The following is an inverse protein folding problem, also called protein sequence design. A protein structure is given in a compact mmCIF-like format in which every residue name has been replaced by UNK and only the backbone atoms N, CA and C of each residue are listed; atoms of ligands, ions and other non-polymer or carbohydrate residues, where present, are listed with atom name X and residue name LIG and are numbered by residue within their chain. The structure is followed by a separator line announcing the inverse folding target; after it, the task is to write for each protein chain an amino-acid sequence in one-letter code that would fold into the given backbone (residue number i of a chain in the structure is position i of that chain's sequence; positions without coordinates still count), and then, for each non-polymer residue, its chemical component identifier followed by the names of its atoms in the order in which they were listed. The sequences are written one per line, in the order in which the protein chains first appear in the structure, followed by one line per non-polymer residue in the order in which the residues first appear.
data_IF_143558229025
#
_entry.id   IF_143558229025
#
_cell.length_a   1.000
_cell.length_b   1.000
_cell.length_c   1.000
_cell.angle_alpha   90.00
_cell.angle_beta   90.00
_cell.angle_gamma   90.00
#
_symmetry.space_group_name_H-M   'P 1'
#
loop_
_entity.id
_entity.type
_entity.pdbx_description
1 polymer ?
#
# COMPACT_ATOMS: atom_id res chain seq x y z
N UNK A 1 -0.10 7.31 -24.16
CA UNK A 1 0.36 7.20 -22.33
C UNK A 1 0.64 5.76 -22.04
N UNK A 2 1.64 5.57 -22.38
CA UNK A 2 1.33 3.81 -21.73
C UNK A 2 1.40 3.37 -20.47
N UNK A 3 0.81 2.30 -20.15
CA UNK A 3 0.15 2.14 -18.41
C UNK A 3 1.69 1.77 -17.73
N UNK A 4 1.61 1.92 -16.89
CA UNK A 4 2.89 2.08 -15.99
C UNK A 4 2.51 1.10 -14.71
N UNK A 5 3.30 0.01 -14.73
CA UNK A 5 2.92 -1.16 -13.99
C UNK A 5 3.95 -1.08 -12.85
N UNK A 6 3.01 -1.10 -11.57
CA UNK A 6 3.65 -1.03 -10.49
C UNK A 6 3.73 -1.91 -9.38
N UNK A 7 4.78 -2.44 -8.77
CA UNK A 7 5.05 -3.92 -8.05
C UNK A 7 5.04 -3.35 -6.39
N UNK A 8 4.05 -3.92 -5.42
CA UNK A 8 3.97 -3.30 -3.88
C UNK A 8 5.30 -3.52 -3.39
N UNK A 9 5.93 -2.85 -2.26
CA UNK A 9 7.07 -3.04 -1.03
C UNK A 9 7.33 -4.57 -0.59
N UNK A 10 5.50 -5.47 -0.60
CA UNK A 10 6.00 -6.85 0.01
C UNK A 10 6.65 -7.61 -1.09
N UNK A 11 6.48 -7.65 -1.78
CA UNK A 11 7.91 -8.33 -3.12
C UNK A 11 8.78 -8.26 -3.19
N UNK A 12 9.66 -7.37 -2.66
CA UNK A 12 10.95 -6.83 -2.21
C UNK A 12 11.54 -7.29 -0.70
N UNK A 13 12.36 -7.72 -0.22
CA UNK A 13 13.27 -7.87 1.04
C UNK A 13 13.31 -6.74 1.64
N UNK A 14 13.18 -6.55 3.12
CA UNK A 14 12.99 -5.26 3.53
C UNK A 14 14.40 -4.52 3.42
N UNK A 15 15.61 -5.78 3.25
CA UNK A 15 17.15 -4.87 3.68
C UNK A 15 17.39 -4.78 2.07
N UNK A 16 15.90 -4.37 1.18
CA UNK A 16 16.94 -3.93 -0.39
C UNK A 16 16.09 -2.50 -0.40
N UNK A 17 15.58 -2.47 0.40
CA UNK A 17 14.78 -0.39 0.45
C UNK A 17 15.61 0.09 1.43
N UNK A 18 15.97 0.91 0.79
CA UNK A 18 16.59 2.08 1.66
C UNK A 18 15.83 2.99 2.39
N UNK A 19 16.32 3.63 2.98
CA UNK A 19 15.24 5.03 4.01
C UNK A 19 16.26 5.78 4.07
N UNK A 20 16.22 7.15 3.13
CA UNK A 20 17.09 8.51 2.83
C UNK A 20 16.91 8.91 4.43
N UNK A 21 18.09 9.22 5.57
CA UNK A 21 17.69 9.81 6.44
C UNK A 21 17.06 11.46 6.47
N UNK A 22 17.57 11.66 5.85
CA UNK A 22 17.25 13.31 5.38
C UNK A 22 16.22 13.70 5.23
N UNK A 23 15.86 13.04 3.74
CA UNK A 23 14.50 13.18 3.27
C UNK A 23 13.38 12.36 3.68
N UNK A 24 13.87 11.48 4.84
CA UNK A 24 12.65 10.59 4.77
C UNK A 24 12.02 9.44 3.44
N UNK A 25 12.76 9.33 2.41
CA UNK A 25 12.08 8.96 1.23
C UNK A 25 12.77 7.49 1.44
N UNK A 26 11.62 6.31 0.92
CA UNK A 26 11.92 5.01 0.75
C UNK A 26 12.32 4.52 -0.78
N UNK A 27 13.30 4.07 -1.23
CA UNK A 27 13.90 3.49 -2.16
C UNK A 27 14.10 2.42 -2.32
N UNK A 28 14.35 1.50 -3.36
CA UNK A 28 15.12 0.28 -3.49
C UNK A 28 16.38 0.48 -4.02
N UNK A 29 16.94 -0.24 -3.56
CA UNK A 29 18.55 -0.26 -4.45
C UNK A 29 18.62 -0.70 -5.52
N UNK A 30 19.70 -0.11 -6.18
CA UNK A 30 19.65 -0.40 -7.43
C UNK A 30 20.11 -1.91 -8.44
N UNK A 31 19.16 -2.38 -9.21
CA UNK A 31 19.57 -3.51 -9.74
C UNK A 31 18.73 -4.78 -8.89
N UNK A 32 18.12 -4.31 -7.75
CA UNK A 32 17.29 -5.41 -7.20
C UNK A 32 15.94 -5.75 -7.56
N UNK A 33 15.63 -7.20 -7.86
CA UNK A 33 14.13 -7.87 -8.52
C UNK A 33 13.87 -8.49 -7.70
N UNK A 34 12.49 -8.31 -7.37
CA UNK A 34 11.32 -8.90 -6.69
C UNK A 34 11.49 -10.28 -5.79
N UNK A 35 12.10 -10.51 -5.46
CA UNK A 35 12.04 -11.98 -5.19
C UNK A 35 11.16 -12.59 -3.82
N UNK A 36 10.51 -11.78 -3.02
CA UNK A 36 9.22 -12.41 -2.07
C UNK A 36 7.85 -12.42 -3.18
N UNK A 37 7.92 -13.95 -3.97
CA UNK A 37 6.09 -14.17 -4.39
C UNK A 37 5.88 -14.98 -3.61
N UNK A 38 4.57 -14.32 -2.86
CA UNK A 38 3.81 -15.43 -1.80
C UNK A 38 2.26 -15.73 -2.75
N UNK A 39 2.33 -16.36 -3.28
CA UNK A 39 1.01 -16.90 -3.91
C UNK A 39 0.01 -17.48 -3.16
N UNK A 40 0.13 -17.80 -2.15
CA UNK A 40 -0.43 -18.40 -0.99
C UNK A 40 -1.23 -17.32 -0.27
N UNK A 41 -1.18 -16.78 -0.48
CA UNK A 41 -1.91 -14.92 0.18
C UNK A 41 -3.30 -15.39 -0.58
N UNK A 42 -4.09 -16.11 0.18
CA UNK A 42 -5.88 -15.96 0.43
C UNK A 42 -5.96 -14.89 0.70
N UNK A 43 -6.19 -14.02 -0.48
CA UNK A 43 -6.46 -12.77 -0.19
C UNK A 43 -8.45 -12.59 0.46
N UNK A 44 -8.35 -12.32 1.92
CA UNK A 44 -8.75 -12.38 2.96
C UNK A 44 -9.59 -10.87 2.23
N UNK A 45 -10.59 -10.74 1.07
CA UNK A 45 -11.21 -9.59 0.77
C UNK A 45 -12.65 -10.20 1.23
N UNK A 46 -12.69 -8.96 2.17
CA UNK A 46 -14.29 -8.32 2.46
C UNK A 46 -15.31 -9.17 1.44
N UNK A 47 -16.29 -10.05 1.47
CA UNK A 47 -17.12 -10.35 0.48
C UNK A 47 -17.91 -9.22 0.11
N UNK A 48 -18.19 -9.03 -1.60
CA UNK A 48 -18.70 -7.75 -1.94
C UNK A 48 -19.93 -7.14 -1.26
N UNK A 49 -20.84 -7.59 -0.59
CA UNK A 49 -21.83 -6.67 -0.04
C UNK A 49 -21.09 -5.90 1.36
N UNK A 50 -20.18 -6.21 1.75
CA UNK A 50 -19.51 -5.58 3.32
C UNK A 50 -18.72 -4.39 2.28
N UNK A 51 -18.42 -3.95 1.23
CA UNK A 51 -17.70 -2.94 0.65
C UNK A 51 -18.45 -1.47 0.72
N UNK A 52 -19.85 -1.50 0.83
CA UNK A 52 -20.46 -0.36 0.88
C UNK A 52 -20.21 0.58 1.90
N UNK A 53 -19.94 0.29 3.05
CA UNK A 53 -19.83 1.08 4.55
C UNK A 53 -18.71 1.37 4.85
N UNK A 54 -17.93 1.63 4.10
CA UNK A 54 -16.66 3.01 4.65
C UNK A 54 -16.62 4.02 4.20
N UNK A 55 -17.75 4.38 3.46
CA UNK A 55 -17.61 5.77 2.63
C UNK A 55 -18.67 6.80 3.44
N UNK A 56 -19.92 6.62 4.06
CA UNK A 56 -20.27 6.77 5.18
C UNK A 56 -20.13 7.50 6.92
N UNK A 57 -18.94 6.83 7.30
CA UNK A 57 -18.50 7.31 8.40
C UNK A 57 -17.24 8.37 8.41
N UNK A 58 -16.92 8.68 7.12
CA UNK A 58 -15.93 9.85 6.90
C UNK A 58 -16.31 11.10 7.01
N UNK A 59 -17.55 11.16 6.78
CA UNK A 59 -18.42 12.47 6.56
C UNK A 59 -18.95 13.16 7.91
N UNK A 60 -19.27 12.17 9.11
CA UNK A 60 -19.68 12.90 10.12
C UNK A 60 -18.90 13.49 11.21
N UNK A 61 -17.68 14.03 10.82
CA UNK A 61 -16.59 14.50 12.04
C UNK A 61 -16.69 15.98 12.18
N UNK A 62 -17.27 16.81 11.09
CA UNK A 62 -17.08 18.57 11.95
C UNK A 62 -18.06 19.59 11.95
N UNK A 63 -19.07 19.02 13.38
CA UNK A 63 -19.32 20.52 13.36
C UNK A 63 -20.02 20.00 15.08
N UNK A 64 -19.14 20.75 15.64
CA UNK A 64 -19.39 21.38 17.14
C UNK A 64 -18.91 22.40 17.23
N UNK A 65 -19.65 24.21 16.73
CA UNK A 65 -19.52 25.10 18.06
C UNK A 65 -19.94 24.70 19.10
N UNK A 66 -18.74 25.39 20.46
CA UNK A 66 -19.32 26.61 21.03
C UNK A 66 -18.49 26.67 22.35
#
# INVERSE_FOLDING_TARGET
MAPRTVICHEHFQESDIKIALTSKRWSLRPGVEPSVLNWSKVSERKPPKNRLALTAVAQQGTSNSN
#
